data_IF_113388251901
#
_entry.id   IF_113388251901
#
_cell.length_a   1.000
_cell.length_b   1.000
_cell.length_c   1.000
_cell.angle_alpha   90.00
_cell.angle_beta   90.00
_cell.angle_gamma   90.00
#
_symmetry.space_group_name_H-M   'P 1'
#
loop_
_entity.id
_entity.type
_entity.pdbx_description
1 polymer ?
#
# COMPACT_ATOMS: atom_id res chain seq x y z
N UNK A 1 0.71 -28.56 -5.21
CA UNK A 1 -0.11 -27.88 -5.13
C UNK A 1 -0.39 -26.98 -5.28
N UNK A 2 -0.69 -25.77 -6.51
CA UNK A 2 -0.23 -24.38 -6.75
C UNK A 2 -1.32 -23.80 -5.73
N UNK A 3 -0.31 -22.94 -4.51
CA UNK A 3 -1.23 -22.08 -3.99
C UNK A 3 -2.29 -20.71 -4.98
N UNK A 4 -3.10 -21.07 -4.68
CA UNK A 4 -4.02 -19.82 -5.74
C UNK A 4 -2.90 -18.28 -5.65
N UNK A 5 -2.83 -17.61 -6.67
CA UNK A 5 -2.46 -16.27 -6.05
C UNK A 5 -3.30 -15.30 -5.64
N UNK A 6 -2.36 -14.80 -4.49
CA UNK A 6 -3.13 -14.35 -3.54
C UNK A 6 -2.31 -12.82 -3.18
N UNK A 7 -3.05 -11.77 -3.17
CA UNK A 7 -2.94 -10.18 -2.76
C UNK A 7 -3.03 -9.54 -1.67
N UNK A 8 -1.97 -9.48 -0.96
CA UNK A 8 -2.30 -8.69 0.40
C UNK A 8 -2.35 -6.84 0.41
N UNK A 9 -3.74 -6.62 0.64
CA UNK A 9 -3.99 -5.17 1.32
C UNK A 9 -3.66 -4.98 2.71
N UNK A 10 -2.50 -3.75 2.89
CA UNK A 10 -2.31 -3.36 3.64
C UNK A 10 -2.67 -2.26 4.20
N UNK A 11 -3.79 -1.92 5.15
CA UNK A 11 -4.75 -1.02 5.61
C UNK A 11 -4.04 0.27 6.10
N UNK A 12 -4.46 1.65 6.21
CA UNK A 12 -3.63 2.58 7.01
C UNK A 12 -4.31 3.79 6.84
N UNK A 13 -5.65 2.83 7.24
CA UNK A 13 -7.14 4.02 7.32
C UNK A 13 -7.47 4.38 5.90
N UNK A 14 -7.23 4.05 4.82
CA UNK A 14 -8.12 5.04 3.77
C UNK A 14 -9.45 4.11 3.75
N UNK A 15 -10.39 5.20 3.10
CA UNK A 15 -12.23 5.06 2.75
C UNK A 15 -12.20 4.18 1.83
N UNK A 16 -10.87 3.68 0.92
CA UNK A 16 -10.75 3.03 -0.47
C UNK A 16 -10.47 1.58 0.04
N UNK A 17 -9.75 1.02 0.93
CA UNK A 17 -9.46 -0.05 1.12
C UNK A 17 -9.92 -1.45 1.06
N UNK A 18 -11.40 -0.85 0.78
CA UNK A 18 -12.09 -2.11 0.96
C UNK A 18 -12.49 -2.08 -0.66
N UNK A 19 -12.61 -1.22 -1.77
CA UNK A 19 -12.72 -0.91 -3.00
C UNK A 19 -11.45 -1.80 -3.38
N UNK A 20 -10.27 -1.63 -3.26
CA UNK A 20 -8.89 -1.80 -3.22
C UNK A 20 -9.30 -3.32 -3.53
N UNK A 21 -9.36 -4.03 -2.53
CA UNK A 21 -9.62 -5.56 -2.94
C UNK A 21 -10.87 -6.44 -3.44
N UNK A 22 -11.66 -5.20 -3.20
CA UNK A 22 -13.40 -5.84 -4.40
C UNK A 22 -12.90 -5.99 -5.94
N UNK A 23 -11.42 -4.70 -6.07
CA UNK A 23 -11.30 -4.85 -7.67
C UNK A 23 -10.03 -6.26 -7.96
N UNK A 24 -9.69 -6.36 -7.05
CA UNK A 24 -8.25 -7.42 -7.42
C UNK A 24 -9.29 -8.51 -7.35
N UNK A 25 -10.31 -8.74 -6.49
CA UNK A 25 -11.06 -9.76 -6.68
C UNK A 25 -12.03 -9.90 -8.50
N UNK A 26 -12.41 -8.95 -8.53
CA UNK A 26 -13.29 -8.77 -9.40
C UNK A 26 -12.29 -8.73 -11.05
N UNK A 27 -10.83 -9.22 -10.58
CA UNK A 27 -9.92 -9.85 -11.34
C UNK A 27 -9.80 -10.95 -11.14
N UNK A 28 -10.72 -11.88 -10.33
CA UNK A 28 -10.36 -12.86 -10.29
C UNK A 28 -9.32 -13.58 -9.32
N UNK A 29 -8.78 -12.80 -8.32
CA UNK A 29 -7.19 -13.10 -7.58
C UNK A 29 -8.05 -12.93 -6.46
N UNK A 30 -7.66 -13.64 -5.57
CA UNK A 30 -7.86 -13.77 -4.24
C UNK A 30 -7.11 -12.71 -3.50
N UNK A 31 -7.64 -11.57 -2.36
CA UNK A 31 -7.59 -10.26 -1.38
C UNK A 31 -7.99 -10.24 -0.19
N UNK A 32 -7.08 -10.46 0.45
CA UNK A 32 -7.01 -9.67 2.11
C UNK A 32 -6.90 -8.93 1.94
N UNK A 33 -7.54 -8.08 3.18
CA UNK A 33 -6.83 -6.61 3.64
C UNK A 33 -6.50 -6.99 5.57
N UNK A 34 -5.33 -6.66 5.70
CA UNK A 34 -5.21 -6.53 7.00
C UNK A 34 -4.89 -5.29 7.18
N UNK A 35 -4.30 -4.96 9.11
CA UNK A 35 -3.66 -3.94 9.25
C UNK A 35 -2.16 -3.29 8.71
N UNK A 36 -2.00 -2.29 8.31
CA UNK A 36 -0.43 -1.78 8.32
C UNK A 36 0.07 -2.37 9.12
N UNK A 37 -0.31 -2.37 10.62
CA UNK A 37 0.66 -2.76 12.07
C UNK A 37 0.78 -4.47 12.06
N UNK A 38 0.20 -5.48 10.82
CA UNK A 38 0.69 -6.76 10.38
C UNK A 38 2.44 -6.99 11.44
N UNK A 39 2.83 -8.32 11.76
CA UNK A 39 3.97 -8.45 11.46
C UNK A 39 4.36 -8.87 9.98
N UNK A 40 6.06 -8.78 10.34
CA UNK A 40 6.64 -9.25 8.94
C UNK A 40 6.15 -10.89 8.37
N UNK A 41 6.54 -11.73 9.55
CA UNK A 41 6.13 -13.50 10.17
C UNK A 41 4.84 -13.48 9.38
N UNK A 42 3.63 -12.82 9.60
CA UNK A 42 2.10 -12.88 9.43
C UNK A 42 2.12 -12.67 7.52
N UNK A 43 3.25 -11.81 6.96
CA UNK A 43 3.05 -11.39 5.93
C UNK A 43 3.81 -12.56 5.07
N UNK A 44 4.68 -12.99 5.45
CA UNK A 44 5.17 -14.21 4.91
C UNK A 44 4.18 -15.56 5.28
N UNK A 45 4.03 -15.51 5.98
CA UNK A 45 2.96 -16.52 6.24
C UNK A 45 1.94 -16.93 5.23
N UNK A 46 1.22 -15.60 5.19
CA UNK A 46 0.11 -15.02 3.90
C UNK A 46 0.49 -15.57 2.87
N UNK A 47 1.99 -16.08 2.63
CA UNK A 47 2.31 -15.71 1.21
C UNK A 47 1.90 -15.25 0.21
N UNK A 48 2.11 -13.91 0.10
CA UNK A 48 1.01 -12.85 -0.90
C UNK A 48 2.58 -12.59 -2.42
N UNK A 49 1.61 -12.50 -3.57
CA UNK A 49 2.09 -12.57 -4.38
C UNK A 49 2.76 -11.50 -4.91
N UNK A 50 1.50 -10.46 -4.24
CA UNK A 50 1.62 -8.89 -4.06
C UNK A 50 1.41 -8.13 -3.28
N UNK A 51 1.46 -6.96 -2.89
CA UNK A 51 1.58 -6.17 -1.49
C UNK A 51 1.02 -5.43 -2.11
N UNK A 52 -0.29 -4.47 -1.66
CA UNK A 52 -0.95 -2.89 -2.13
C UNK A 52 -0.95 -2.56 -0.69
N UNK A 53 -0.09 -1.16 -0.60
CA UNK A 53 -0.58 -0.34 1.00
C UNK A 53 -1.06 0.50 0.22
N UNK A 54 -1.99 0.30 1.29
CA UNK A 54 -3.58 1.54 1.05
C UNK A 54 -3.27 2.95 1.25
N UNK A 55 -4.03 3.90 0.54
CA UNK A 55 -4.46 5.33 0.95
C UNK A 55 -4.41 5.16 2.80
N UNK A 56 -4.28 7.03 3.40
CA UNK A 56 -4.69 6.75 4.19
C UNK A 56 -4.75 8.61 4.69
N UNK A 57 -5.17 8.78 5.77
CA UNK A 57 -5.09 10.29 5.90
C UNK A 57 -4.34 11.19 7.01
N UNK A 58 -3.11 10.37 7.33
CA UNK A 58 -1.87 10.81 8.01
C UNK A 58 -0.69 11.52 7.27
N UNK A 59 -0.22 12.21 8.08
CA UNK A 59 1.42 12.44 7.00
C UNK A 59 2.10 11.26 6.94
N UNK A 60 3.60 10.99 6.30
CA UNK A 60 4.63 10.57 6.54
C UNK A 60 5.14 10.81 7.57
N UNK A 61 5.24 12.15 8.10
CA UNK A 61 5.89 12.93 8.85
C UNK A 61 5.11 12.81 10.38
N UNK A 62 3.82 13.22 10.44
CA UNK A 62 3.28 12.95 11.63
C UNK A 62 4.18 11.54 12.60
N UNK A 63 4.15 12.79 13.79
CA UNK A 63 4.40 11.60 15.34
C UNK A 63 3.21 10.31 15.30
N UNK A 64 3.52 9.45 15.05
CA UNK A 64 2.57 8.59 15.05
C UNK A 64 2.14 7.66 13.83
N UNK A 65 2.45 8.27 12.93
CA UNK A 65 2.48 7.80 11.73
C UNK A 65 2.04 6.26 11.06
N UNK A 66 1.29 5.97 10.91
CA UNK A 66 0.97 4.36 10.84
C UNK A 66 2.13 4.05 9.23
N UNK A 67 3.23 3.07 9.79
CA UNK A 67 4.34 2.48 8.64
C UNK A 67 4.25 0.90 8.74
N UNK A 68 4.11 0.42 7.49
CA UNK A 68 4.98 -0.81 7.92
C UNK A 68 6.71 -1.19 8.19
N UNK A 69 7.35 -2.25 8.54
CA UNK A 69 8.24 -2.33 8.62
C UNK A 69 9.18 -2.54 7.27
N UNK A 70 10.02 -1.95 7.50
CA UNK A 70 10.86 -1.51 5.80
C UNK A 70 11.58 -2.55 5.49
N UNK A 71 12.06 -4.00 6.55
CA UNK A 71 12.12 -5.16 6.12
C UNK A 71 10.93 -6.08 5.22
N UNK A 72 9.46 -5.29 4.88
CA UNK A 72 9.23 -5.58 3.66
C UNK A 72 9.18 -5.69 2.37
N UNK A 73 9.95 -4.41 2.37
CA UNK A 73 10.80 -3.79 1.09
C UNK A 73 11.99 -5.55 0.47
N UNK A 74 12.36 -6.28 1.41
CA UNK A 74 12.96 -6.71 1.29
C UNK A 74 13.09 -8.33 0.65
N UNK A 75 11.43 -8.42 1.16
CA UNK A 75 10.93 -9.58 0.67
C UNK A 75 10.93 -10.34 -0.81
N UNK A 76 11.17 -9.50 -1.29
CA UNK A 76 11.34 -9.57 -3.20
C UNK A 76 10.10 -9.83 -3.61
N UNK A 77 8.85 -9.39 -2.52
CA UNK A 77 7.47 -9.71 -3.62
C UNK A 77 7.38 -8.13 -4.04
N UNK A 78 6.36 -8.05 -5.20
CA UNK A 78 5.99 -6.71 -5.54
C UNK A 78 4.79 -6.15 -4.85
N UNK A 79 5.30 -4.65 -4.85
CA UNK A 79 4.77 -3.69 -3.79
C UNK A 79 3.95 -2.41 -4.59
N UNK A 80 2.77 -2.15 -4.84
CA UNK A 80 1.92 -0.82 -5.15
C UNK A 80 1.74 -0.30 -3.78
N UNK A 81 2.02 0.92 -4.10
CA UNK A 81 2.04 2.02 -2.95
C UNK A 81 0.60 2.81 -3.60
N UNK A 82 -0.21 3.34 -2.45
CA UNK A 82 -1.19 3.87 -3.58
C UNK A 82 -1.65 5.20 -2.63
N UNK A 83 -1.44 6.32 -3.15
CA UNK A 83 -1.71 7.98 -2.39
C UNK A 83 -0.32 7.68 -1.01
N UNK A 84 -1.04 7.25 -0.12
CA UNK A 84 -0.42 7.97 1.49
C UNK A 84 0.85 6.30 1.19
N UNK A 85 0.10 5.01 0.69
CA UNK A 85 0.98 4.14 0.79
C UNK A 85 2.31 4.53 -0.59
N UNK A 86 2.06 5.02 -1.40
CA UNK A 86 3.55 5.48 -2.69
C UNK A 86 4.08 6.95 -1.63
N UNK A 87 3.76 7.43 -0.80
CA UNK A 87 4.48 8.32 0.32
C UNK A 87 5.39 7.89 1.06
N UNK A 88 4.72 6.95 1.52
CA UNK A 88 5.28 5.77 2.60
C UNK A 88 6.33 5.27 1.87
N UNK A 89 6.43 4.65 0.82
CA UNK A 89 7.24 3.95 0.67
C UNK A 89 8.13 4.68 -0.47
N UNK A 90 8.42 6.26 -0.70
CA UNK A 90 9.42 7.12 -1.13
C UNK A 90 9.77 7.67 -0.09
N UNK A 91 9.42 7.55 1.52
CA UNK A 91 9.68 8.11 2.54
C UNK A 91 10.73 6.80 2.97
N UNK A 92 10.58 5.47 2.90
CA UNK A 92 11.04 4.64 3.58
C UNK A 92 12.27 4.22 2.76
N UNK A 93 12.12 4.12 1.55
CA UNK A 93 13.43 3.66 0.41
C UNK A 93 14.41 4.82 0.12
N UNK A 94 14.39 6.09 1.34
CA UNK A 94 15.32 7.73 0.69
C UNK A 94 14.94 8.13 0.38
N UNK A 95 13.81 8.21 -0.09
CA UNK A 95 13.18 9.58 -1.17
C UNK A 95 12.81 10.94 -0.13
N UNK A 96 12.15 11.69 -0.96
CA UNK A 96 11.68 13.04 -0.01
C UNK A 96 10.49 13.04 -0.36
N UNK A 97 9.41 12.87 0.84
CA UNK A 97 8.20 13.48 0.68
C UNK A 97 7.89 15.21 0.54
N UNK A 98 7.20 16.12 0.23
CA UNK A 98 7.07 17.43 0.55
C UNK A 98 5.56 17.75 1.35
N UNK A 99 5.25 18.68 1.90
CA UNK A 99 3.94 18.67 2.24
C UNK A 99 3.60 19.98 1.06
N UNK A 100 2.32 19.63 0.39
CA UNK A 100 1.15 20.18 -0.11
C UNK A 100 0.52 21.30 0.33
N UNK A 101 0.65 22.56 0.01
CA UNK A 101 -0.29 23.39 0.74
C UNK A 101 -1.92 23.45 0.05
N UNK A 102 -2.19 22.84 -1.18
CA UNK A 102 -3.31 22.24 -0.91
C UNK A 102 -3.49 20.07 -1.31
N UNK A 103 -4.74 20.33 -0.72
CA UNK A 103 -5.16 18.99 -1.07
C UNK A 103 -5.83 18.35 -1.73
N UNK A 104 -5.65 17.96 -2.96
CA UNK A 104 -6.31 17.50 -4.19
C UNK A 104 -6.83 16.66 -4.19
N UNK A 105 -8.11 17.03 -4.58
CA UNK A 105 -9.31 15.84 -4.49
C UNK A 105 -10.15 15.91 -5.79
N UNK A 106 -9.96 15.17 -6.94
CA UNK A 106 -10.88 15.87 -7.80
C UNK A 106 -10.10 15.06 -8.74
N UNK A 107 -10.54 14.86 -10.19
CA UNK A 107 -10.36 14.49 -11.78
C UNK A 107 -9.13 15.35 -12.15
N UNK A 108 -8.35 14.59 -12.37
CA UNK A 108 -6.82 14.99 -13.16
C UNK A 108 -6.74 14.41 -14.22
N UNK A 109 -6.23 14.92 -15.12
CA UNK A 109 -5.49 14.60 -16.34
C UNK A 109 -4.03 14.64 -16.13
N UNK A 110 -3.39 13.44 -16.39
CA UNK A 110 -1.98 13.03 -16.47
C UNK A 110 -1.49 12.93 -17.80
N UNK A 111 -0.43 13.41 -17.82
CA UNK A 111 0.55 13.24 -19.10
C UNK A 111 1.94 12.30 -19.21
N UNK A 112 2.13 10.92 -19.63
CA UNK A 112 2.86 10.03 -19.64
C UNK A 112 3.86 10.91 -20.78
N UNK A 113 5.18 11.21 -19.42
CA UNK A 113 5.67 11.51 -20.81
C UNK A 113 7.19 10.60 -20.38
N UNK A 114 7.94 10.06 -21.53
CA UNK A 114 8.48 9.17 -22.17
C UNK A 114 10.14 9.58 -21.72
#
# INVERSE_FOLDING_TARGET
>A
MEHPDKILVLDFGSQTTQLIARRVRELSVYSEIKSCFVGLEEVKAFNPKGIILSGGPASVYDEGAPKVDPALFQLGIPILGICYGAQLMAYLLGGRVERSLKREFGQAQIELVA
#
